data_IF_130714290301
#
_entry.id   IF_130714290301
#
_cell.length_a   1.000
_cell.length_b   1.000
_cell.length_c   1.000
_cell.angle_alpha   90.00
_cell.angle_beta   90.00
_cell.angle_gamma   90.00
#
_symmetry.space_group_name_H-M   'P 1'
#
loop_
_entity.id
_entity.type
_entity.pdbx_description
1 polymer ?
#
# COMPACT_ATOMS: atom_id res chain seq x y z
N UNK A 1 -18.93 21.17 16.20
CA UNK A 1 -19.24 21.03 14.64
C UNK A 1 -19.32 19.50 14.10
N UNK A 2 -20.30 19.12 13.62
CA UNK A 2 -20.22 17.52 13.00
C UNK A 2 -19.68 18.05 11.64
N UNK A 3 -18.44 17.31 11.45
CA UNK A 3 -17.83 17.07 10.08
C UNK A 3 -18.76 16.32 9.18
N UNK A 4 -18.69 16.99 8.05
CA UNK A 4 -19.45 16.14 7.05
C UNK A 4 -18.25 15.36 6.81
N UNK A 5 -18.72 13.74 6.72
CA UNK A 5 -17.78 13.08 6.10
C UNK A 5 -18.06 12.51 4.69
N UNK A 6 -19.14 13.43 4.40
CA UNK A 6 -19.17 13.33 2.68
C UNK A 6 -18.44 13.77 1.80
N UNK A 7 -17.75 15.07 2.15
CA UNK A 7 -16.91 16.33 1.46
C UNK A 7 -15.10 15.39 1.28
N UNK A 8 -14.67 15.69 0.36
CA UNK A 8 -13.33 14.98 0.47
C UNK A 8 -12.21 15.96 1.06
N UNK A 9 -12.55 17.43 1.14
CA UNK A 9 -11.73 18.30 2.27
C UNK A 9 -11.69 17.79 3.35
N UNK A 10 -12.97 17.75 3.52
CA UNK A 10 -13.67 17.02 5.45
C UNK A 10 -12.65 16.15 5.51
N UNK A 11 -12.46 14.74 4.58
CA UNK A 11 -12.11 13.82 5.06
C UNK A 11 -10.66 13.91 5.34
N UNK A 12 -9.63 14.65 4.07
CA UNK A 12 -8.08 15.13 4.30
C UNK A 12 -8.05 15.46 5.60
N UNK A 13 -9.02 16.94 5.94
CA UNK A 13 -8.76 17.00 7.64
C UNK A 13 -8.96 16.23 8.71
N UNK A 14 -10.13 15.25 8.59
CA UNK A 14 -9.78 14.43 9.39
C UNK A 14 -8.91 13.59 9.61
N UNK A 15 -8.00 12.68 8.59
CA UNK A 15 -7.03 12.47 8.56
C UNK A 15 -5.70 13.05 8.66
N UNK A 16 -5.76 14.51 8.91
CA UNK A 16 -4.54 15.61 9.15
C UNK A 16 -5.07 15.43 10.40
N UNK A 17 -6.16 15.79 11.20
CA UNK A 17 -6.55 15.79 12.70
C UNK A 17 -6.21 14.76 13.11
N UNK A 18 -6.03 13.57 13.08
CA UNK A 18 -5.50 12.23 13.76
C UNK A 18 -4.56 12.30 13.87
N UNK A 19 -3.43 12.18 12.65
CA UNK A 19 -2.34 12.41 12.97
C UNK A 19 -1.82 13.04 13.64
N UNK A 20 -1.95 14.99 13.17
CA UNK A 20 -1.76 15.48 14.01
C UNK A 20 -1.94 15.59 15.46
N UNK A 21 -3.07 14.83 16.10
CA UNK A 21 -3.34 14.68 17.62
C UNK A 21 -2.32 13.32 18.50
N UNK A 22 -2.25 12.46 17.06
CA UNK A 22 -1.01 11.39 17.37
C UNK A 22 0.36 11.74 17.50
N UNK A 23 0.59 13.30 17.70
CA UNK A 23 1.74 13.69 17.06
C UNK A 23 2.56 13.04 16.24
N UNK A 24 2.19 13.01 15.11
CA UNK A 24 2.97 12.04 14.06
C UNK A 24 3.54 12.96 13.15
N UNK A 25 2.96 14.42 13.03
CA UNK A 25 3.11 15.21 12.18
C UNK A 25 4.61 16.15 12.51
N UNK A 26 5.82 15.49 12.24
CA UNK A 26 6.90 16.47 12.78
C UNK A 26 6.75 17.68 12.13
N UNK A 27 7.08 18.86 12.49
CA UNK A 27 7.71 20.06 11.76
C UNK A 27 8.65 20.41 11.36
N UNK A 28 9.98 20.55 12.53
CA UNK A 28 11.52 20.12 12.31
C UNK A 28 12.11 19.58 11.21
N UNK A 29 11.47 18.49 10.84
CA UNK A 29 12.24 17.65 9.78
C UNK A 29 12.17 17.96 8.27
N UNK A 30 13.55 17.70 7.91
CA UNK A 30 13.41 17.20 6.61
C UNK A 30 12.47 15.83 5.94
N UNK A 31 11.98 15.94 4.50
CA UNK A 31 11.63 14.89 4.12
C UNK A 31 12.42 13.46 4.54
N UNK A 32 12.24 12.59 5.63
CA UNK A 32 12.87 11.44 5.82
C UNK A 32 12.05 9.97 6.10
N UNK A 33 10.55 9.74 6.22
CA UNK A 33 9.76 8.76 6.33
C UNK A 33 9.62 8.65 4.77
N UNK A 34 10.05 6.85 4.69
CA UNK A 34 9.56 6.01 3.94
C UNK A 34 8.39 4.85 4.44
N UNK A 35 7.23 5.13 3.40
CA UNK A 35 6.25 3.77 3.59
C UNK A 35 7.07 2.61 3.19
N UNK A 36 6.79 1.43 4.02
CA UNK A 36 6.86 0.10 3.41
C UNK A 36 5.42 -0.73 3.20
N UNK A 37 5.56 -1.31 2.29
CA UNK A 37 4.23 -2.13 1.93
C UNK A 37 4.41 -3.56 1.43
N UNK A 38 4.24 -4.54 1.89
CA UNK A 38 4.18 -6.15 1.35
C UNK A 38 3.63 -7.34 2.44
N UNK A 39 3.66 -7.86 1.85
CA UNK A 39 2.67 -9.49 2.64
C UNK A 39 2.94 -9.34 3.78
N UNK A 40 1.72 -9.62 4.83
CA UNK A 40 1.56 -10.28 6.22
C UNK A 40 2.34 -11.88 6.05
N UNK A 41 2.19 -12.69 4.94
CA UNK A 41 2.76 -14.23 5.03
C UNK A 41 3.57 -13.81 4.12
N UNK A 42 5.05 -13.67 4.35
CA UNK A 42 5.74 -14.49 3.06
C UNK A 42 7.22 -14.78 3.81
N UNK A 43 7.92 -15.93 2.56
CA UNK A 43 9.05 -16.69 3.06
C UNK A 43 10.28 -16.02 3.90
N UNK A 44 10.98 -16.86 4.53
CA UNK A 44 12.42 -16.23 5.12
C UNK A 44 13.11 -15.61 4.11
N UNK A 45 13.47 -15.92 2.86
CA UNK A 45 13.70 -14.95 2.20
C UNK A 45 13.57 -13.53 2.37
N UNK A 46 12.26 -13.52 1.81
CA UNK A 46 11.79 -12.72 1.54
C UNK A 46 11.93 -11.42 2.78
N UNK A 47 11.67 -12.39 3.92
CA UNK A 47 11.22 -11.39 4.91
C UNK A 47 12.80 -10.91 5.49
N UNK A 48 14.25 -11.99 5.14
CA UNK A 48 15.28 -11.55 5.47
C UNK A 48 15.77 -10.11 3.99
N UNK A 49 15.56 -10.23 3.27
CA UNK A 49 15.39 -9.10 2.30
C UNK A 49 14.72 -8.00 2.89
N UNK A 50 13.91 -7.98 2.96
CA UNK A 50 13.37 -6.57 3.24
C UNK A 50 13.92 -6.27 4.97
N UNK A 51 14.40 -7.09 5.86
CA UNK A 51 15.55 -6.49 6.77
C UNK A 51 16.44 -6.02 6.45
N UNK A 52 17.00 -6.52 5.09
CA UNK A 52 17.84 -5.78 4.79
C UNK A 52 17.83 -4.59 3.77
N UNK A 53 16.78 -4.50 3.64
CA UNK A 53 16.54 -3.06 2.67
C UNK A 53 16.34 -2.41 4.03
N UNK A 54 15.42 -2.64 5.29
CA UNK A 54 15.39 -2.00 5.69
C UNK A 54 16.22 -1.34 6.85
N UNK A 55 17.49 -2.19 7.13
CA UNK A 55 18.47 -2.37 7.83
C UNK A 55 19.78 -0.55 6.81
N UNK A 56 19.77 -1.00 5.26
CA UNK A 56 19.89 0.12 4.52
C UNK A 56 19.58 1.27 4.56
N UNK A 57 17.86 1.46 4.91
CA UNK A 57 17.74 2.60 4.96
C UNK A 57 17.97 3.33 6.42
N UNK A 58 17.53 2.36 7.48
CA UNK A 58 18.64 3.12 8.62
C UNK A 58 19.77 3.42 8.29
N UNK A 59 20.57 3.30 7.82
CA UNK A 59 22.07 3.24 7.59
C UNK A 59 22.04 4.66 6.56
N UNK A 60 21.10 5.39 6.35
CA UNK A 60 20.96 6.48 5.30
C UNK A 60 20.01 7.45 6.28
N UNK A 61 19.87 6.81 7.39
CA UNK A 61 18.52 8.25 8.87
C UNK A 61 17.47 8.24 8.13
N UNK A 62 16.74 7.55 7.41
CA UNK A 62 15.96 7.44 7.22
C UNK A 62 14.52 6.47 7.94
N UNK A 63 13.50 7.15 8.22
CA UNK A 63 12.57 6.33 8.77
C UNK A 63 11.24 5.61 8.16
N UNK A 64 10.75 4.88 9.18
CA UNK A 64 9.95 3.72 8.53
C UNK A 64 8.45 3.69 9.12
N UNK A 65 7.70 3.95 8.22
CA UNK A 65 5.95 3.88 8.12
C UNK A 65 5.36 2.42 7.77
N UNK A 66 5.07 1.64 8.24
CA UNK A 66 4.38 0.40 8.05
C UNK A 66 2.50 0.20 7.99
N UNK A 67 2.33 -0.86 7.80
CA UNK A 67 0.66 -1.32 8.31
C UNK A 67 0.71 -2.01 9.87
N UNK A 68 1.75 -1.95 10.07
CA UNK A 68 2.08 -2.58 11.96
C UNK A 68 2.13 -4.07 11.70
N UNK A 69 1.59 -4.48 10.75
CA UNK A 69 1.30 -6.47 11.06
C UNK A 69 2.94 -7.28 11.09
N UNK A 70 2.77 -8.59 10.61
CA UNK A 70 4.08 -9.40 10.54
C UNK A 70 4.54 -9.43 8.82
N UNK A 71 5.43 -10.14 9.03
CA UNK A 71 6.32 -10.16 7.46
C UNK A 71 6.99 -9.02 6.98
N UNK A 72 6.86 -8.44 6.38
CA UNK A 72 7.01 -7.24 5.22
C UNK A 72 6.47 -5.93 6.05
N UNK A 73 5.89 -5.75 7.40
CA UNK A 73 5.42 -4.84 7.99
C UNK A 73 6.59 -4.58 8.84
N UNK A 74 6.86 -5.66 9.60
CA UNK A 74 7.95 -5.81 10.80
C UNK A 74 9.72 -6.25 10.41
N UNK A 75 10.01 -6.44 8.97
CA UNK A 75 11.28 -6.98 8.95
C UNK A 75 12.29 -5.95 8.55
N UNK A 76 11.40 -4.57 7.73
CA UNK A 76 11.92 -3.32 7.25
C UNK A 76 12.34 -2.55 9.09
N UNK A 77 12.09 -2.31 9.67
CA UNK A 77 11.92 -1.92 10.97
C UNK A 77 12.56 -2.99 11.92
N UNK A 78 12.65 -4.03 11.79
CA UNK A 78 13.79 -5.20 12.53
C UNK A 78 15.11 -4.34 12.06
N UNK A 79 15.39 -4.09 10.46
CA UNK A 79 16.72 -4.11 10.08
C UNK A 79 17.02 -2.78 10.35
N UNK A 80 16.36 -1.67 10.21
CA UNK A 80 16.55 -0.11 10.60
C UNK A 80 16.75 0.35 12.00
N UNK A 81 16.49 -0.46 12.92
CA UNK A 81 16.79 -0.89 14.03
C UNK A 81 18.31 -0.49 13.90
N UNK A 82 18.89 -1.66 13.65
CA UNK A 82 20.59 -1.71 13.42
C UNK A 82 21.29 -0.48 12.75
N UNK A 83 20.67 -0.22 11.80
CA UNK A 83 20.94 0.77 10.75
C UNK A 83 20.95 1.92 11.88
N UNK A 84 19.87 2.45 12.42
CA UNK A 84 20.23 3.55 12.86
C UNK A 84 20.81 3.47 13.85
N UNK A 85 21.13 2.30 14.73
CA UNK A 85 22.23 2.04 16.45
C UNK A 85 23.65 2.36 15.22
N UNK A 86 23.61 2.26 14.21
CA UNK A 86 25.26 2.04 13.65
C UNK A 86 25.44 3.75 13.26
N UNK A 87 24.37 4.34 12.39
CA UNK A 87 24.11 5.77 12.44
C UNK A 87 24.25 7.11 13.55
N UNK A 88 24.20 6.00 14.80
CA UNK A 88 23.76 6.82 16.02
C UNK A 88 22.61 7.83 16.09
N UNK A 89 21.76 7.32 14.93
CA UNK A 89 20.23 8.17 14.72
C UNK A 89 19.31 8.03 16.06
N UNK A 90 19.86 8.99 16.91
CA UNK A 90 18.45 9.19 18.20
C UNK A 90 17.20 8.88 17.99
N UNK A 91 16.80 9.51 16.70
CA UNK A 91 15.82 9.92 16.64
C UNK A 91 14.51 8.96 15.60
N UNK A 92 14.99 7.60 15.84
CA UNK A 92 14.37 6.65 14.98
C UNK A 92 12.67 6.95 14.81
N UNK A 93 12.02 6.41 13.96
CA UNK A 93 10.98 6.40 14.06
C UNK A 93 10.65 5.14 13.04
N UNK A 94 9.66 4.69 14.05
CA UNK A 94 8.66 3.86 13.37
C UNK A 94 7.22 4.14 13.72
N UNK A 95 6.37 4.26 12.83
CA UNK A 95 5.38 4.68 12.22
C UNK A 95 4.29 3.55 11.91
N UNK A 96 3.56 3.16 12.90
CA UNK A 96 2.35 2.21 12.04
C UNK A 96 0.98 2.83 12.25
N UNK A 97 0.33 2.43 10.67
CA UNK A 97 -0.75 3.01 10.53
C UNK A 97 -1.85 1.89 10.38
N UNK A 98 -2.62 1.53 11.39
CA UNK A 98 -3.64 0.53 11.68
C UNK A 98 -5.14 0.98 11.07
N UNK A 99 -6.20 0.50 11.41
CA UNK A 99 -7.63 0.49 11.61
C UNK A 99 -8.58 -0.80 12.22
N UNK A 100 -9.56 -0.64 13.00
CA UNK A 100 -10.21 -1.45 13.84
C UNK A 100 -10.34 -2.85 13.16
N UNK A 101 -11.17 -2.67 11.95
CA UNK A 101 -11.22 -4.05 10.80
C UNK A 101 -9.99 -4.96 10.67
N UNK A 102 -8.60 -4.67 11.38
CA UNK A 102 -7.75 -5.43 10.25
C UNK A 102 -6.47 -5.32 11.29
N UNK A 103 -6.89 -4.38 12.83
CA UNK A 103 -5.86 -4.16 13.75
C UNK A 103 -5.64 -5.98 14.45
N UNK A 104 -6.80 -6.85 14.34
CA UNK A 104 -6.79 -8.02 14.77
C UNK A 104 -6.19 -8.84 14.15
N UNK A 105 -6.00 -8.88 12.98
CA UNK A 105 -5.40 -9.93 11.89
C UNK A 105 -4.26 -9.69 11.62
N UNK A 106 -3.96 -8.13 11.80
CA UNK A 106 -2.14 -7.76 11.55
C UNK A 106 -2.07 -6.60 12.52
N UNK A 107 -1.74 -7.47 13.98
CA UNK A 107 -1.19 -6.77 15.36
C UNK A 107 0.09 -5.93 15.52
N UNK A 108 -0.07 -4.82 15.88
CA UNK A 108 1.06 -4.01 15.57
C UNK A 108 2.68 -4.74 16.73
N UNK A 109 3.41 -4.74 15.67
CA UNK A 109 4.72 -5.48 16.35
C UNK A 109 5.81 -4.25 17.20
N UNK A 110 6.07 -5.08 18.18
CA UNK A 110 6.52 -4.12 19.06
C UNK A 110 7.84 -3.43 18.87
N UNK A 111 8.38 -2.92 17.47
CA UNK A 111 9.13 -2.24 17.01
C UNK A 111 8.20 -1.08 17.05
N UNK A 112 7.19 -1.16 16.80
CA UNK A 112 6.19 0.63 16.40
C UNK A 112 6.46 1.15 17.43
N UNK A 113 7.26 1.96 17.26
CA UNK A 113 7.21 3.25 18.70
C UNK A 113 6.09 4.25 18.16
N UNK A 114 5.18 4.97 17.73
CA UNK A 114 4.28 5.71 16.97
C UNK A 114 3.14 4.76 16.82
N UNK A 115 1.78 4.52 17.16
CA UNK A 115 0.99 3.78 16.58
C UNK A 115 -0.06 4.49 16.38
N UNK A 116 -1.08 4.88 15.45
CA UNK A 116 -2.27 5.56 14.99
C UNK A 116 -2.89 4.59 14.36
N UNK A 117 -4.30 4.99 15.08
CA UNK A 117 -5.11 3.73 14.69
C UNK A 117 -6.02 4.61 13.71
N UNK A 118 -6.31 4.50 12.29
CA UNK A 118 -7.65 5.32 11.66
C UNK A 118 -8.72 5.10 11.62
N UNK A 119 -9.84 5.62 11.09
CA UNK A 119 -11.22 5.30 11.85
C UNK A 119 -11.51 4.13 10.38
N UNK A 120 -10.79 3.88 9.04
CA UNK A 120 -11.13 3.03 8.34
C UNK A 120 -10.07 3.31 7.37
N UNK A 121 -10.05 1.79 6.55
CA UNK A 121 -9.36 1.69 5.61
C UNK A 121 -8.47 2.73 4.51
N UNK A 122 -9.88 3.09 4.00
CA UNK A 122 -9.79 4.50 3.38
C UNK A 122 -8.59 5.67 4.11
N UNK A 123 -9.00 5.60 5.02
CA UNK A 123 -8.26 7.08 5.50
C UNK A 123 -6.72 6.65 6.07
N UNK A 124 -6.58 5.51 6.65
CA UNK A 124 -5.31 4.59 6.55
C UNK A 124 -4.56 4.71 5.54
N UNK A 125 -5.53 4.58 4.21
CA UNK A 125 -4.40 3.95 3.03
C UNK A 125 -3.87 6.24 2.50
N UNK A 126 -5.56 6.65 2.58
CA UNK A 126 -4.67 8.45 2.44
C UNK A 126 -3.90 8.95 3.50
N UNK A 127 -3.81 8.67 5.16
CA UNK A 127 -2.77 8.78 5.69
C UNK A 127 -1.08 8.61 5.40
N UNK A 128 -1.05 6.67 4.82
CA UNK A 128 0.14 6.19 3.96
C UNK A 128 1.12 7.51 3.12
N UNK A 129 -0.45 7.34 2.07
CA UNK A 129 0.16 8.57 0.89
C UNK A 129 0.43 10.41 1.47
N UNK A 130 -0.07 10.50 2.18
CA UNK A 130 0.06 12.01 2.72
C UNK A 130 1.35 11.93 4.24
N UNK A 131 2.09 10.92 4.31
CA UNK A 131 2.99 11.38 5.73
C UNK A 131 4.43 10.47 4.33
N UNK A 132 4.23 9.87 3.58
CA UNK A 132 4.92 9.35 2.88
C UNK A 132 5.98 10.71 2.28
N UNK A 133 7.75 10.69 1.77
CA UNK A 133 8.09 11.08 1.24
C UNK A 133 8.99 10.13 0.42
N UNK A 134 8.73 8.88 0.06
CA UNK A 134 8.57 7.60 -0.33
C UNK A 134 8.64 6.34 -0.34
N UNK A 135 7.84 5.46 -1.00
CA UNK A 135 7.56 4.45 -0.63
C UNK A 135 8.04 3.40 -1.35
N UNK A 136 8.21 1.98 -0.85
CA UNK A 136 8.75 0.75 -0.79
C UNK A 136 7.56 -0.20 -1.11
N UNK A 137 7.32 -1.17 -2.14
CA UNK A 137 6.69 -2.16 -2.10
C UNK A 137 7.57 -4.03 -2.00
N UNK A 138 7.61 -4.60 -0.95
CA UNK A 138 7.62 -5.72 -1.25
C UNK A 138 6.30 -6.83 -1.82
N UNK A 139 7.09 -7.80 -2.07
CA UNK A 139 6.27 -9.29 -2.41
C UNK A 139 4.77 -9.11 -1.70
N UNK A 140 4.21 -9.38 -1.82
CA UNK A 140 2.99 -9.60 -1.07
C UNK A 140 0.99 -10.00 -1.53
N UNK A 141 0.33 -10.18 -0.84
CA UNK A 141 -0.77 -10.30 -1.34
C UNK A 141 -1.98 -9.53 -2.17
N UNK A 142 -2.90 -9.77 -1.67
CA UNK A 142 -3.96 -9.12 -1.85
C UNK A 142 -4.39 -7.44 -1.69
N UNK A 143 -4.07 -7.77 -0.51
CA UNK A 143 -3.92 -6.21 0.73
C UNK A 143 -2.51 -5.39 -0.17
N UNK A 144 -1.23 -5.61 -0.48
CA UNK A 144 -0.54 -4.83 -0.84
C UNK A 144 -0.94 -4.31 -2.31
N UNK A 145 -1.48 -5.69 -3.72
CA UNK A 145 -2.08 -4.93 -4.88
C UNK A 145 -3.10 -4.28 -4.33
N UNK A 146 -3.66 -3.85 -3.48
CA UNK A 146 -4.91 -2.69 -3.00
C UNK A 146 -4.43 -1.71 -3.21
N UNK A 147 -3.03 -1.39 -2.03
CA UNK A 147 -2.08 -0.49 -1.48
C UNK A 147 -1.39 -0.02 -3.09
N UNK A 148 -1.09 -0.34 -3.73
CA UNK A 148 -0.20 -0.51 -5.75
C UNK A 148 -1.31 0.19 -6.29
N UNK A 149 -2.82 -0.17 -6.27
CA UNK A 149 -3.73 0.35 -7.18
C UNK A 149 -4.62 1.45 -6.49
N UNK A 150 -4.16 1.00 -5.63
CA UNK A 150 -4.39 2.78 -4.42
C UNK A 150 -3.82 4.42 -5.23
N UNK A 151 -2.32 3.96 -4.74
CA UNK A 151 -1.53 4.86 -5.45
C UNK A 151 -1.29 4.87 -6.90
N UNK A 152 -1.22 3.98 -7.62
CA UNK A 152 -1.46 4.62 -8.73
C UNK A 152 -2.53 4.99 -9.22
N UNK A 153 -3.71 4.79 -8.76
CA UNK A 153 -5.05 5.86 -9.16
C UNK A 153 -4.60 7.07 -8.80
N UNK A 154 -3.83 7.63 -8.03
CA UNK A 154 -3.78 8.75 -7.22
C UNK A 154 -2.68 9.33 -8.28
N UNK A 155 -1.87 8.86 -8.71
CA UNK A 155 -0.48 9.21 -9.47
C UNK A 155 -0.79 9.46 -10.47
N UNK A 156 -1.22 8.71 -11.41
CA UNK A 156 -2.39 8.75 -12.73
C UNK A 156 -3.18 9.75 -12.97
N UNK A 157 -3.57 10.46 -12.04
CA UNK A 157 -4.63 11.55 -12.08
C UNK A 157 -3.63 13.38 -12.35
N UNK A 158 -4.16 13.02 -13.54
CA UNK A 158 -3.35 14.70 -14.34
C UNK A 158 -3.15 16.02 -12.80
N UNK A 159 -3.75 15.90 -12.43
CA UNK A 159 -3.68 17.03 -11.00
C UNK A 159 -2.18 16.79 -10.54
N UNK A 160 -2.00 15.24 -10.64
CA UNK A 160 -0.35 15.13 -9.69
C UNK A 160 0.34 14.77 -10.44
N UNK A 161 0.81 15.48 -11.69
CA UNK A 161 1.75 15.49 -12.97
C UNK A 161 3.16 15.52 -12.02
N UNK A 162 2.91 16.65 -11.67
CA UNK A 162 4.12 17.09 -10.52
C UNK A 162 4.43 16.91 -9.33
N UNK A 163 4.03 15.83 -8.76
CA UNK A 163 3.96 15.26 -7.54
C UNK A 163 5.33 14.25 -7.63
N UNK A 164 6.45 14.90 -6.62
CA UNK A 164 7.66 13.91 -6.28
C UNK A 164 7.42 13.02 -5.15
N UNK A 165 6.80 11.76 -5.26
CA UNK A 165 7.01 10.67 -5.06
C UNK A 165 7.40 9.77 -5.54
N UNK A 166 8.45 8.98 -5.21
CA UNK A 166 9.60 8.03 -5.40
C UNK A 166 8.58 6.75 -4.97
N UNK A 167 8.70 5.50 -5.84
CA UNK A 167 7.98 4.14 -5.26
C UNK A 167 9.09 3.43 -6.50
N UNK A 168 9.29 2.42 -5.59
CA UNK A 168 10.12 1.27 -5.84
C UNK A 168 9.35 0.21 -5.35
N UNK A 169 9.40 -0.82 -6.59
CA UNK A 169 8.41 -2.61 -6.34
C UNK A 169 9.92 -3.27 -6.46
N UNK A 170 10.48 -3.91 -5.01
CA UNK A 170 11.33 -4.43 -4.56
C UNK A 170 11.23 -5.85 -4.23
N UNK A 171 12.37 -6.61 -4.23
CA UNK A 171 12.25 -7.84 -3.51
C UNK A 171 13.36 -8.98 -3.78
N UNK A 172 13.81 -10.19 -3.05
CA UNK A 172 14.98 -10.97 -3.51
C UNK A 172 15.16 -11.38 -4.87
N UNK A 173 15.96 -12.10 -5.44
CA UNK A 173 15.83 -12.96 -6.97
C UNK A 173 14.59 -13.73 -6.91
N UNK A 174 13.89 -14.52 -6.11
CA UNK A 174 13.35 -15.23 -6.04
C UNK A 174 11.61 -14.98 -6.75
N UNK A 175 11.66 -13.42 -6.19
CA UNK A 175 10.47 -12.56 -6.65
C UNK A 175 10.33 -11.99 -8.34
N UNK A 176 11.62 -12.59 -8.93
CA UNK A 176 11.37 -11.80 -10.14
C UNK A 176 10.06 -12.54 -11.00
N UNK A 177 9.73 -13.73 -10.99
CA UNK A 177 8.51 -14.03 -11.92
C UNK A 177 7.21 -12.95 -10.76
N UNK A 178 7.04 -13.26 -9.88
CA UNK A 178 6.16 -12.69 -8.84
C UNK A 178 6.25 -11.03 -9.32
N UNK A 179 7.25 -10.02 -9.51
CA UNK A 179 7.22 -9.08 -9.87
C UNK A 179 6.89 -8.61 -11.83
N UNK A 180 7.20 -9.55 -12.44
CA UNK A 180 6.81 -10.08 -13.24
C UNK A 180 5.65 -10.03 -14.12
N UNK A 181 4.88 -10.68 -12.92
CA UNK A 181 3.09 -11.10 -13.36
C UNK A 181 2.54 -9.65 -12.63
N UNK A 182 3.31 -9.40 -11.63
CA UNK A 182 2.82 -7.63 -11.25
C UNK A 182 2.50 -6.86 -12.38
N UNK A 183 3.74 -6.67 -12.62
CA UNK A 183 3.80 -5.40 -14.30
C UNK A 183 3.31 -6.09 -14.96
N UNK A 184 3.70 -6.96 -15.67
CA UNK A 184 2.57 -7.50 -16.74
C UNK A 184 0.90 -6.76 -16.31
N UNK A 185 0.47 -7.40 -15.50
CA UNK A 185 -0.79 -7.37 -14.47
C UNK A 185 -1.12 -5.53 -15.19
N UNK A 186 -0.29 -4.88 -13.80
CA UNK A 186 -0.66 -2.88 -14.50
C UNK A 186 -0.37 -2.85 -15.61
N UNK A 187 0.71 -3.19 -16.21
CA UNK A 187 0.92 -2.65 -18.16
C UNK A 187 -0.78 -3.21 -18.78
N UNK A 188 -1.15 -4.38 -18.65
CA UNK A 188 -2.55 -4.47 -19.23
C UNK A 188 -3.72 -3.89 -18.66
N UNK A 189 -3.65 -3.73 -17.92
CA UNK A 189 -5.12 -2.91 -16.80
C UNK A 189 -4.96 -1.48 -17.14
N UNK A 190 -3.53 -0.95 -16.45
CA UNK A 190 -3.85 0.33 -16.67
C UNK A 190 -3.19 0.96 -17.49
N UNK A 191 -2.37 0.30 -18.24
CA UNK A 191 -1.54 0.96 -19.88
C UNK A 191 0.23 1.07 -19.47
N UNK A 192 1.03 1.22 -20.10
CA UNK A 192 2.37 1.43 -20.28
C UNK A 192 2.66 2.48 -19.07
N UNK A 193 2.16 3.60 -19.37
CA UNK A 193 2.24 5.01 -18.62
C UNK A 193 2.03 4.58 -16.92
N UNK A 194 1.46 3.83 -16.84
CA UNK A 194 1.19 3.35 -15.13
C UNK A 194 2.23 2.54 -14.84
N UNK A 195 3.30 2.31 -15.45
CA UNK A 195 4.92 1.73 -15.16
C UNK A 195 5.80 2.38 -15.13
N UNK A 196 5.83 4.00 -15.59
CA UNK A 196 6.46 5.44 -15.43
C UNK A 196 6.32 5.40 -14.31
N UNK A 197 5.65 5.18 -12.81
CA UNK A 197 5.00 5.78 -11.76
C UNK A 197 5.76 5.06 -10.75
N UNK A 198 6.48 4.23 -11.09
CA UNK A 198 7.55 3.17 -10.21
C UNK A 198 8.57 2.58 -10.91
N UNK A 199 9.64 2.32 -10.25
CA UNK A 199 10.98 1.14 -10.73
C UNK A 199 10.76 0.31 -10.00
N UNK A 200 11.41 -1.19 -10.66
CA UNK A 200 11.52 -2.52 -10.37
C UNK A 200 12.73 -2.50 -9.95
N UNK A 201 13.67 -2.84 -8.48
CA UNK A 201 14.58 -3.22 -8.10
C UNK A 201 14.44 -4.55 -7.87
N UNK A 202 15.65 -5.63 -8.28
CA UNK A 202 15.53 -7.05 -7.78
C UNK A 202 16.77 -7.09 -7.02
N UNK A 203 16.91 -8.15 -5.93
CA UNK A 203 17.87 -8.66 -5.28
C UNK A 203 19.00 -7.29 -4.93
N UNK A 204 18.37 -6.04 -4.72
CA UNK A 204 19.97 -4.91 -4.29
C UNK A 204 18.97 -3.95 -3.07
N UNK A 205 19.76 -4.30 -2.04
CA UNK A 205 19.05 -3.57 -0.98
C UNK A 205 19.48 -2.36 -0.36
N UNK A 206 20.88 -2.29 -1.17
CA UNK A 206 21.57 -0.85 -1.42
C UNK A 206 20.89 0.00 -2.07
N UNK A 207 21.17 -0.12 -3.15
CA UNK A 207 20.28 0.45 -4.77
C UNK A 207 18.84 1.13 -4.22
N UNK A 208 18.33 0.38 -3.82
CA UNK A 208 16.73 0.65 -2.69
C UNK A 208 17.27 1.44 -2.25
N UNK A 209 17.82 1.92 -0.95
CA UNK A 209 17.98 2.62 -0.25
C UNK A 209 18.67 4.44 -0.66
N UNK A 210 19.49 3.58 -1.39
CA UNK A 210 20.07 4.91 -2.46
C UNK A 210 19.24 5.41 -2.63
N UNK A 211 18.57 5.10 -3.77
CA UNK A 211 17.64 5.27 -4.54
C UNK A 211 16.52 6.53 -4.03
N UNK A 212 15.89 6.02 -3.12
CA UNK A 212 15.13 6.73 -1.87
C UNK A 212 15.98 7.73 -1.25
N UNK A 213 17.11 7.52 -0.49
CA UNK A 213 17.31 8.83 -0.05
C UNK A 213 18.20 9.68 -1.31
N UNK A 214 18.68 9.53 -2.62
CA UNK A 214 18.83 10.56 -3.35
C UNK A 214 17.61 11.46 -3.86
N UNK A 215 16.25 10.86 -3.87
CA UNK A 215 15.08 11.37 -3.95
C UNK A 215 14.49 12.36 -2.89
N UNK A 216 14.80 12.40 -1.67
CA UNK A 216 14.52 13.10 -0.26
C UNK A 216 14.54 14.37 -0.54
N UNK A 217 15.90 15.44 -1.56
CA UNK A 217 15.81 16.63 -1.54
C UNK A 217 15.12 17.01 -2.52
N UNK A 218 14.50 16.39 -3.69
CA UNK A 218 13.76 16.37 -5.15
C UNK A 218 11.95 16.84 -4.34
N UNK A 219 11.69 15.64 -3.38
CA UNK A 219 10.34 15.97 -2.61
C UNK A 219 10.61 17.27 -1.57
N UNK A 220 11.61 17.45 -1.11
CA UNK A 220 12.03 18.78 0.08
C UNK A 220 11.35 19.94 -1.44
N UNK A 221 12.41 20.17 -2.52
CA UNK A 221 12.49 20.73 -3.17
C UNK A 221 10.65 20.86 -3.84
N UNK A 222 10.04 19.70 -4.04
CA UNK A 222 8.83 19.70 -4.83
C UNK A 222 7.63 20.30 -3.96
N UNK A 223 7.54 20.13 -1.87
CA UNK A 223 7.02 21.08 -1.16
C UNK A 223 7.31 22.68 -0.92
N UNK A 224 8.79 22.80 -1.15
CA UNK A 224 8.87 24.08 -1.16
C UNK A 224 8.53 25.16 -2.12
N UNK A 225 8.27 24.57 -3.33
CA UNK A 225 8.19 25.14 -4.75
C UNK A 225 5.89 25.30 -4.64
N UNK A 226 5.83 24.32 -3.81
CA UNK A 226 4.51 24.15 -4.16
C UNK A 226 3.52 25.26 -2.63
N UNK A 227 4.90 25.25 -1.80
CA UNK A 227 4.03 25.92 -0.53
C UNK A 227 3.80 25.21 0.41
N UNK A 228 3.70 23.65 0.21
CA UNK A 228 3.23 22.34 1.16
C UNK A 228 3.88 22.20 2.31
N UNK A 229 3.44 21.28 3.29
CA UNK A 229 4.29 20.95 4.30
C UNK A 229 4.87 19.97 4.04
N UNK A 230 6.30 19.34 4.94
CA UNK A 230 6.98 18.37 4.93
C UNK A 230 5.97 17.44 5.36
N UNK A 231 6.36 17.32 6.50
CA UNK A 231 5.02 15.93 7.11
C UNK A 231 3.82 15.87 6.70
N UNK A 232 2.85 16.35 6.03
CA UNK A 232 1.90 16.03 5.54
C UNK A 232 2.25 16.45 3.99
N UNK A 233 1.63 15.89 3.24
CA UNK A 233 1.42 16.24 1.57
C UNK A 233 -0.18 16.25 1.24
N UNK A 234 -0.16 17.97 1.53
CA UNK A 234 -1.43 18.50 1.09
C UNK A 234 -1.60 18.62 -0.17
N UNK A 235 -0.80 18.81 -1.41
CA UNK A 235 -1.11 19.29 -2.58
C UNK A 235 -1.39 18.32 -3.60
N UNK A 236 -1.07 16.42 -2.78
CA UNK A 236 -1.64 15.64 -3.69
C UNK A 236 -3.03 15.28 -3.16
N UNK A 237 -3.55 15.23 -5.00
CA UNK A 237 -4.73 15.06 -5.14
C UNK A 237 -5.15 13.85 -5.29
N UNK A 238 -6.27 13.30 -4.24
CA UNK A 238 -6.68 12.04 -3.37
C UNK A 238 -8.13 12.16 -4.35
N UNK A 239 -8.76 11.59 -5.10
CA UNK A 239 -10.08 11.38 -5.43
C UNK A 239 -11.03 11.18 -4.63
N UNK A 240 -12.04 11.76 -4.04
CA UNK A 240 -13.59 11.31 -3.42
C UNK A 240 -13.64 10.05 -4.11
N UNK A 241 -13.85 9.10 -5.22
CA UNK A 241 -13.61 8.01 -5.07
C UNK A 241 -13.03 6.64 -4.47
N UNK A 242 -11.46 7.42 -3.73
CA UNK A 242 -10.50 7.28 -3.16
C UNK A 242 -10.03 6.97 -2.08
N UNK A 243 -11.70 7.95 -1.44
CA UNK A 243 -11.25 8.27 -0.05
C UNK A 243 -12.86 7.82 0.53
N UNK A 244 -13.49 7.38 0.44
CA UNK A 244 -15.04 6.71 0.24
C UNK A 244 -14.41 5.25 0.92
N UNK A 245 -15.71 5.05 1.50
CA UNK A 245 -15.39 3.83 1.95
C UNK A 245 -16.04 2.99 0.94
N UNK A 246 -15.30 1.52 1.06
CA UNK A 246 -15.99 0.18 0.47
C UNK A 246 -16.56 -0.94 1.00
N UNK A 247 -17.97 -0.86 1.64
CA UNK A 247 -18.48 -1.97 1.49
C UNK A 247 -18.19 -3.61 0.96
N UNK A 248 -17.84 -4.47 1.06
CA UNK A 248 -17.93 -5.75 0.10
C UNK A 248 -19.26 -6.23 -0.04
N UNK A 249 -20.14 -6.46 -0.24
CA UNK A 249 -20.94 -7.52 -0.56
C UNK A 249 -21.01 -7.55 -1.72
N UNK A 250 -21.89 -9.06 -2.19
CA UNK A 250 -22.33 -9.62 -3.49
C UNK A 250 -22.36 -8.34 -4.59
N UNK A 251 -23.33 -7.51 -3.75
CA UNK A 251 -24.09 -6.62 -5.00
C UNK A 251 -23.18 -5.63 -5.52
N UNK A 252 -22.18 -4.90 -4.61
CA UNK A 252 -21.15 -4.10 -4.92
C UNK A 252 -20.23 -4.33 -5.65
N UNK A 253 -20.00 -5.76 -5.03
CA UNK A 253 -18.73 -6.37 -5.88
C UNK A 253 -18.79 -6.94 -7.07
N UNK A 254 -20.34 -7.11 -7.21
CA UNK A 254 -20.69 -7.64 -8.86
C UNK A 254 -20.92 -6.06 -9.85
N UNK A 255 -21.39 -4.97 -8.93
CA UNK A 255 -21.35 -3.60 -9.61
C UNK A 255 -19.99 -2.85 -10.09
N UNK A 256 -19.18 -3.31 -9.36
CA UNK A 256 -17.82 -2.83 -9.94
C UNK A 256 -17.50 -2.64 -11.62
N UNK A 257 -16.88 -1.46 -11.60
CA UNK A 257 -16.90 -1.64 -13.47
C UNK A 257 -15.17 -1.56 -13.13
N UNK A 258 -15.16 -3.01 -14.04
CA UNK A 258 -13.84 -3.58 -14.37
C UNK A 258 -13.62 -3.50 -15.86
N UNK A 259 -14.02 -2.57 -16.60
CA UNK A 259 -14.11 -2.49 -18.12
C UNK A 259 -13.15 -1.57 -18.38
N UNK A 260 -12.46 -1.65 -19.51
CA UNK A 260 -11.05 -0.53 -19.90
C UNK A 260 -11.76 0.61 -20.54
N UNK A 261 -11.74 1.53 -19.72
CA UNK A 261 -11.61 2.81 -20.68
C UNK A 261 -9.86 3.48 -20.92
N UNK A 262 -9.92 3.50 -21.56
CA UNK A 262 -8.28 4.41 -21.85
C UNK A 262 -8.47 6.04 -21.93
N UNK A 263 -9.27 6.28 -21.42
CA UNK A 263 -9.04 8.21 -21.20
C UNK A 263 -9.43 8.31 -19.61
N UNK A 264 -9.52 7.05 -18.61
CA UNK A 264 -9.62 7.08 -17.66
C UNK A 264 -9.22 6.33 -16.56
N UNK A 265 -8.20 5.45 -16.89
CA UNK A 265 -7.24 4.72 -16.47
C UNK A 265 -7.60 4.70 -14.82
N UNK A 266 -7.26 6.22 -14.20
CA UNK A 266 -7.42 5.97 -12.64
C UNK A 266 -8.63 5.27 -12.31
N UNK A 267 -9.87 5.94 -13.00
CA UNK A 267 -10.96 5.20 -12.84
C UNK A 267 -11.32 3.40 -12.46
N UNK A 268 -10.44 3.02 -13.17
CA UNK A 268 -9.73 1.52 -13.72
C UNK A 268 -9.48 0.75 -11.98
N UNK A 269 -8.32 1.80 -11.72
CA UNK A 269 -7.87 1.71 -10.50
C UNK A 269 -8.11 1.77 -9.26
N UNK A 270 -9.30 2.86 -9.23
CA UNK A 270 -9.91 2.81 -7.78
C UNK A 270 -11.24 1.51 -7.80
N UNK A 271 -11.27 1.08 -9.04
CA UNK A 271 -12.65 -0.18 -9.04
C UNK A 271 -11.76 -1.31 -8.84
N UNK A 272 -10.45 -1.87 -9.62
CA UNK A 272 -9.75 -3.06 -9.31
C UNK A 272 -9.28 -2.49 -7.45
N UNK A 273 -9.16 -1.43 -6.65
CA UNK A 273 -8.89 -1.13 -5.67
C UNK A 273 -9.83 -2.03 -4.63
N UNK A 274 -11.22 -1.54 -5.55
CA UNK A 274 -12.26 -2.02 -4.15
C UNK A 274 -12.33 -3.71 -4.39
N UNK A 275 -12.19 -4.00 -5.67
CA UNK A 275 -12.13 -5.56 -5.98
C UNK A 275 -11.26 -6.14 -4.96
N UNK A 276 -9.70 -5.40 -4.91
CA UNK A 276 -8.49 -6.53 -4.24
C UNK A 276 -8.81 -5.96 -2.40
N UNK A 277 -9.63 -4.80 -2.37
CA UNK A 277 -10.07 -4.66 -1.08
C UNK A 277 -11.24 -5.50 -0.36
N UNK A 278 -12.41 -6.49 -1.01
CA UNK A 278 -13.14 -7.59 -0.91
C UNK A 278 -13.04 -8.54 -0.77
N UNK A 279 -11.67 -8.78 -1.54
CA UNK A 279 -11.19 -10.31 -1.47
C UNK A 279 -10.53 -10.09 -0.13
N UNK A 280 -9.30 -9.07 0.55
CA UNK A 280 -8.76 -8.85 1.84
C UNK A 280 -10.09 -9.63 2.86
N UNK A 281 -11.54 -8.61 2.45
CA UNK A 281 -12.32 -8.63 3.41
C UNK A 281 -12.84 -10.15 3.58
N UNK A 282 -13.00 -10.53 2.07
CA UNK A 282 -13.62 -12.04 2.17
C UNK A 282 -12.55 -13.44 2.98
N UNK A 283 -11.39 -12.57 2.89
CA UNK A 283 -10.31 -13.69 3.60
C UNK A 283 -9.97 -13.10 4.94
N UNK A 284 -10.07 -12.12 5.64
CA UNK A 284 -9.47 -12.17 7.10
C UNK A 284 -10.62 -11.03 7.74
N UNK A 285 -11.17 -10.48 7.53
CA UNK A 285 -12.16 -9.84 8.18
C UNK A 285 -13.67 -10.16 8.70
N UNK A 286 -13.92 -10.45 9.82
CA UNK A 286 -15.48 -11.19 10.10
C UNK A 286 -16.37 -11.03 9.20
N UNK A 287 -16.40 -9.21 9.02
CA UNK A 287 -17.59 -9.29 8.22
C UNK A 287 -17.87 -10.05 7.22
N UNK A 288 -16.34 -9.76 6.35
CA UNK A 288 -16.35 -9.89 4.56
C UNK A 288 -16.53 -11.72 4.89
N UNK A 289 -15.98 -12.69 5.60
CA UNK A 289 -15.97 -13.70 6.01
C UNK A 289 -17.72 -14.07 6.14
N UNK A 290 -18.35 -13.56 6.69
CA UNK A 290 -19.63 -13.90 7.02
C UNK A 290 -20.59 -13.66 5.84
N UNK A 291 -20.47 -12.81 5.16
CA UNK A 291 -20.63 -12.91 3.59
C UNK A 291 -20.61 -13.40 2.34
N UNK A 292 -19.10 -14.00 3.08
CA UNK A 292 -18.79 -15.69 1.73
C UNK A 292 -19.55 -16.84 2.37
N UNK A 293 -19.29 -17.30 3.67
CA UNK A 293 -20.26 -18.51 4.74
C UNK A 293 -22.09 -18.06 3.96
N UNK A 294 -22.70 -17.24 3.79
CA UNK A 294 -23.91 -16.66 3.34
C UNK A 294 -24.09 -17.23 1.90
N UNK A 295 -23.11 -16.94 1.20
CA UNK A 295 -23.53 -16.13 -0.46
C UNK A 295 -23.19 -16.77 -1.46
N UNK A 296 -21.78 -17.20 -0.53
CA UNK A 296 -20.78 -18.27 -1.72
C UNK A 296 -19.68 -17.14 -1.96
N UNK A 297 -18.67 -17.46 -3.21
CA UNK A 297 -17.78 -16.40 -3.28
C UNK A 297 -17.97 -15.02 -4.18
N UNK A 298 -17.73 -13.88 -4.09
CA UNK A 298 -18.06 -12.83 -4.94
C UNK A 298 -17.87 -13.39 -6.04
N UNK A 299 -18.72 -12.88 -7.10
CA UNK A 299 -18.32 -12.89 -8.31
C UNK A 299 -17.84 -11.63 -9.08
N UNK A 300 -16.71 -11.49 -9.69
CA UNK A 300 -16.24 -10.22 -10.27
C UNK A 300 -16.34 -10.76 -11.79
N UNK A 301 -16.51 -9.38 -12.55
CA UNK A 301 -17.14 -9.55 -13.81
C UNK A 301 -16.64 -8.14 -14.62
N UNK A 302 -16.11 -8.41 -15.62
CA UNK A 302 -15.71 -7.02 -16.50
C UNK A 302 -15.37 -7.33 -17.92
N UNK A 303 -14.41 -6.49 -17.91
CA UNK A 303 -13.75 -6.89 -19.35
C UNK A 303 -12.82 -8.16 -20.18
N UNK A 304 -12.82 -9.02 -20.55
CA UNK A 304 -12.45 -10.61 -20.81
C UNK A 304 -10.64 -10.40 -20.80
N UNK A 305 -10.50 -9.47 -20.85
CA UNK A 305 -8.61 -9.11 -21.17
C UNK A 305 -7.96 -8.86 -19.61
N UNK A 306 -9.12 -7.70 -19.02
CA UNK A 306 -8.50 -7.25 -17.40
C UNK A 306 -9.14 -8.94 -16.76
N UNK A 307 -10.00 -9.41 -16.81
CA UNK A 307 -10.28 -10.74 -15.89
C UNK A 307 -9.27 -11.47 -16.18
N UNK A 308 -8.98 -11.98 -17.02
CA UNK A 308 -7.88 -12.94 -17.42
C UNK A 308 -6.68 -12.49 -16.90
N UNK A 309 -5.93 -11.41 -16.91
CA UNK A 309 -4.56 -10.89 -16.04
C UNK A 309 -5.17 -10.77 -14.52
N UNK A 310 -6.31 -10.29 -14.41
CA UNK A 310 -6.69 -10.70 -12.51
C UNK A 310 -7.16 -11.76 -12.23
N UNK A 311 -6.89 -12.72 -13.41
CA UNK A 311 -7.17 -14.29 -12.93
C UNK A 311 -5.48 -15.24 -12.28
N UNK A 312 -4.87 -14.76 -13.76
CA UNK A 312 -3.34 -15.18 -13.42
C UNK A 312 -2.57 -14.59 -12.12
N UNK A 313 -3.11 -13.22 -12.04
CA UNK A 313 -2.70 -12.70 -10.90
C UNK A 313 -2.46 -13.34 -9.42
N UNK A 314 -4.30 -13.64 -9.29
CA UNK A 314 -4.20 -13.95 -8.09
C UNK A 314 -4.05 -15.77 -8.12
N UNK A 315 -4.17 -16.36 -8.97
CA UNK A 315 -3.59 -17.94 -8.90
C UNK A 315 -2.17 -17.74 -8.75
N UNK A 316 -1.18 -16.97 -9.14
CA UNK A 316 -0.12 -16.88 -8.83
C UNK A 316 0.06 -15.93 -7.46
N UNK A 317 -0.75 -15.71 -6.40
CA UNK A 317 -0.89 -15.25 -4.98
C UNK A 317 -1.14 -16.14 -4.46
N UNK A 318 -1.83 -17.29 -4.65
CA UNK A 318 -2.45 -18.10 -4.34
C UNK A 318 -1.02 -19.71 -4.08
N UNK A 319 -0.96 -19.75 -5.18
CA UNK A 319 0.15 -20.54 -5.15
C UNK A 319 1.55 -20.45 -4.36
N UNK A 320 1.80 -19.12 -4.60
CA UNK A 320 3.05 -18.90 -3.83
C UNK A 320 2.53 -18.51 -2.20
N UNK A 321 1.21 -19.24 -1.67
CA UNK A 321 0.81 -19.07 -0.21
C UNK A 321 0.85 -17.27 0.08
N UNK A 322 0.64 -16.66 -0.29
CA UNK A 322 0.36 -15.32 -0.02
C UNK A 322 -1.15 -14.46 0.38
N UNK A 323 -2.16 -15.59 0.27
CA UNK A 323 -3.88 -15.20 0.73
C UNK A 323 -3.75 -15.36 2.04
N UNK A 324 -2.86 -16.63 2.68
CA UNK A 324 -3.56 -16.70 4.10
C UNK A 324 -1.54 -17.36 4.73
N UNK A 325 -2.22 -17.03 5.85
CA UNK A 325 -1.11 -17.56 6.43
C UNK A 325 -0.64 -19.54 6.36
N UNK A 326 0.35 -19.90 6.00
CA UNK A 326 0.45 -21.40 6.14
C UNK A 326 -0.24 -22.12 7.31
N UNK A 327 -1.33 -23.08 6.77
CA UNK A 327 -2.44 -23.92 7.51
C UNK A 327 -2.38 -25.24 6.72
N UNK A 328 -3.35 -26.07 7.53
CA UNK A 328 -3.41 -27.58 7.19
C UNK A 328 -4.28 -27.45 6.09
N UNK A 329 -5.04 -26.82 6.27
CA UNK A 329 -5.93 -26.32 5.01
C UNK A 329 -5.72 -25.77 3.80
N UNK A 330 -5.65 -26.48 2.78
CA UNK A 330 -6.00 -25.59 1.64
C UNK A 330 -6.80 -23.99 1.28
N UNK A 331 -6.02 -23.21 0.83
CA UNK A 331 -6.62 -21.75 0.86
C UNK A 331 -7.98 -21.80 -0.50
N UNK A 332 -8.99 -21.62 -0.01
CA UNK A 332 -10.22 -21.96 -0.79
C UNK A 332 -10.28 -19.99 -1.07
N UNK A 333 -10.47 -19.87 -2.77
CA UNK A 333 -10.81 -18.75 -2.60
C UNK A 333 -12.10 -17.97 -2.68
N UNK A 334 -12.39 -16.80 -2.08
CA UNK A 334 -13.21 -16.32 -1.46
C UNK A 334 -14.09 -15.48 -2.88
N UNK A 335 -13.85 -16.02 -4.10
CA UNK A 335 -13.79 -14.60 -5.16
C UNK A 335 -13.77 -15.68 -6.30
N UNK A 336 -14.69 -15.65 -7.14
CA UNK A 336 -14.49 -16.42 -8.68
C UNK A 336 -14.95 -15.16 -9.72
N UNK A 337 -13.80 -15.68 -10.87
CA UNK A 337 -13.05 -14.64 -12.45
C UNK A 337 -14.40 -15.38 -13.21
N UNK A 338 -15.49 -14.15 -13.75
CA UNK A 338 -16.66 -14.51 -14.71
C UNK A 338 -15.84 -13.94 -15.65
N UNK A 339 -15.30 -14.94 -16.79
CA UNK A 339 -14.37 -14.60 -17.62
C UNK A 339 -15.28 -14.14 -18.98
#
# INVERSE_FOLDING_TARGET
MALSLHDSISITNISFTILRNARALHLDEDPNTIVCWGGHSINEIEYLYARKVGNELGLRELNICTGCGPGAMEAPMKGAAVGHAQQRYKNGRFLGLTEPSIIAAEPPNPLVNELVIMPDIEKRLEAFVRVAHGIIIFPGGAGTTEELLYLLGILMDPANNNQALPLILTGPKESQAYFDTLDDFIKHTLGEQACNYYQIIIDDPKAVAREMKKQMPQVKENRLNTGDAYSFNWSIKVNSELQKPFTPTHDNMAKLNLFCDPKQPEKLAANLRRAFSGIVAGNVKEVGMKEIEKHGPYKLHGDAKIMAHMDILLRGLVSQHRMKLPSKAAYIPCYEIIK
#
